data_IF_214279337204
#
_entry.id   IF_214279337204
#
_cell.length_a   1.000
_cell.length_b   1.000
_cell.length_c   1.000
_cell.angle_alpha   90.00
_cell.angle_beta   90.00
_cell.angle_gamma   90.00
#
_symmetry.space_group_name_H-M   'P 1'
#
loop_
_entity.id
_entity.type
_entity.pdbx_description
1 polymer ?
#
# COMPACT_ATOMS: atom_id res chain seq x y z
N UNK A 1 -2.15 -9.25 21.68
CA UNK A 1 -1.96 -8.64 20.29
C UNK A 1 -1.23 -9.07 19.04
N UNK A 2 0.09 -8.92 19.39
CA UNK A 2 1.44 -8.95 18.27
C UNK A 2 1.72 -10.58 17.63
N UNK A 3 1.51 -11.41 18.58
CA UNK A 3 1.84 -13.03 17.76
C UNK A 3 -0.07 -13.18 16.98
N UNK A 4 -1.14 -12.58 17.74
CA UNK A 4 -2.15 -12.81 16.74
C UNK A 4 -2.05 -12.31 15.05
N UNK A 5 -1.54 -10.91 15.22
CA UNK A 5 -1.46 -10.08 13.95
C UNK A 5 -0.53 -10.41 13.11
N UNK A 6 1.04 -11.05 14.02
CA UNK A 6 2.16 -11.50 12.97
C UNK A 6 1.38 -13.18 12.26
N UNK A 7 0.69 -13.51 13.23
CA UNK A 7 0.02 -15.07 12.38
C UNK A 7 -1.07 -14.91 11.36
N UNK A 8 -2.03 -13.76 11.16
CA UNK A 8 -2.71 -13.02 10.28
C UNK A 8 -1.69 -12.96 8.99
N UNK A 9 -0.56 -12.08 9.13
CA UNK A 9 0.03 -11.41 8.33
C UNK A 9 0.83 -12.49 7.74
N UNK A 10 1.36 -13.07 8.08
CA UNK A 10 1.98 -14.61 7.36
C UNK A 10 0.93 -15.37 6.11
N UNK A 11 -0.33 -15.62 6.63
CA UNK A 11 -1.58 -16.10 6.23
C UNK A 11 -1.99 -15.28 5.13
N UNK A 12 -1.84 -13.70 4.97
CA UNK A 12 -2.43 -13.10 3.95
C UNK A 12 -1.40 -13.21 3.00
N UNK A 13 -0.46 -12.49 3.24
CA UNK A 13 1.11 -13.21 2.65
C UNK A 13 0.88 -14.25 1.80
N UNK A 14 0.52 -15.60 1.94
CA UNK A 14 0.93 -16.81 1.46
C UNK A 14 -0.55 -16.81 0.56
N UNK A 15 -1.97 -16.02 1.08
CA UNK A 15 -2.78 -15.90 0.12
C UNK A 15 -2.89 -14.91 -0.86
N UNK A 16 -2.14 -14.07 -0.77
CA UNK A 16 -1.66 -12.84 -1.96
C UNK A 16 -0.85 -13.04 -2.68
N UNK A 17 -0.27 -13.83 -2.85
CA UNK A 17 1.18 -14.18 -3.40
C UNK A 17 0.54 -15.58 -4.16
N UNK A 18 -0.34 -16.40 -3.44
CA UNK A 18 -0.64 -17.80 -4.46
C UNK A 18 -1.55 -17.33 -5.28
N UNK A 19 -2.47 -16.22 -4.71
CA UNK A 19 -3.34 -15.92 -6.23
C UNK A 19 -3.00 -14.68 -7.29
N UNK A 20 -2.26 -14.14 -6.95
CA UNK A 20 -1.23 -13.14 -7.73
C UNK A 20 -0.42 -14.29 -8.72
N UNK A 21 0.07 -14.96 -8.44
CA UNK A 21 0.48 -16.26 -9.39
C UNK A 21 -0.11 -16.86 -10.14
N UNK A 22 -1.70 -17.28 -9.81
CA UNK A 22 -2.95 -17.78 -10.48
C UNK A 22 -3.05 -16.96 -11.65
N UNK A 23 -2.80 -15.77 -11.26
CA UNK A 23 -3.32 -14.83 -12.38
C UNK A 23 -2.37 -14.33 -13.50
N UNK A 24 -1.23 -14.42 -12.84
CA UNK A 24 0.11 -14.16 -14.19
C UNK A 24 -0.04 -15.89 -14.65
N UNK A 25 -0.01 -16.37 -14.39
CA UNK A 25 -0.14 -18.00 -14.77
C UNK A 25 1.23 -18.67 -15.28
N UNK A 26 2.47 -17.68 -15.36
CA UNK A 26 3.82 -17.93 -15.59
C UNK A 26 4.84 -17.64 -14.37
N UNK A 27 4.67 -16.73 -14.08
CA UNK A 27 5.42 -15.90 -12.77
C UNK A 27 5.22 -16.05 -11.61
N UNK A 28 6.37 -16.37 -10.85
CA UNK A 28 6.73 -17.12 -9.48
C UNK A 28 6.90 -16.03 -8.88
N UNK A 29 6.53 -16.00 -7.20
CA UNK A 29 7.11 -15.23 -6.08
C UNK A 29 8.48 -15.97 -6.08
N UNK A 30 9.73 -15.21 -5.98
CA UNK A 30 10.84 -15.41 -5.14
C UNK A 30 10.94 -14.72 -3.67
N UNK A 31 10.93 -16.15 -3.06
CA UNK A 31 11.14 -15.69 -1.39
C UNK A 31 12.92 -15.35 -0.97
N UNK A 32 12.56 -14.02 -0.03
CA UNK A 32 13.84 -13.88 0.31
C UNK A 32 13.98 -13.78 2.06
N UNK A 33 14.10 -14.35 2.81
CA UNK A 33 13.79 -14.34 4.28
C UNK A 33 15.05 -13.56 4.82
N UNK A 34 14.94 -12.40 5.88
CA UNK A 34 16.36 -11.88 6.32
C UNK A 34 15.71 -11.95 7.62
N UNK A 35 16.96 -11.54 8.75
CA UNK A 35 17.41 -11.03 9.91
C UNK A 35 17.84 -10.12 10.26
N UNK A 36 17.09 -9.02 11.63
CA UNK A 36 17.49 -7.79 11.79
C UNK A 36 18.59 -7.87 12.66
N UNK A 37 19.79 -7.30 12.71
CA UNK A 37 20.90 -7.71 14.24
C UNK A 37 20.25 -6.89 15.22
N UNK A 38 19.47 -6.13 15.45
CA UNK A 38 18.73 -5.35 16.52
C UNK A 38 17.46 -5.63 16.92
N UNK A 39 17.21 -7.10 15.94
CA UNK A 39 15.92 -8.04 16.63
C UNK A 39 14.76 -8.47 15.59
N UNK A 40 14.58 -9.06 15.57
CA UNK A 40 13.20 -9.96 14.28
C UNK A 40 13.81 -10.23 13.60
N UNK A 41 12.95 -9.36 11.93
CA UNK A 41 13.20 -10.07 11.00
C UNK A 41 11.81 -9.75 9.49
N UNK A 42 12.32 -10.26 8.41
CA UNK A 42 11.06 -10.53 7.88
C UNK A 42 11.01 -11.72 6.52
N UNK A 43 10.11 -11.71 5.69
CA UNK A 43 10.07 -12.23 4.47
C UNK A 43 9.73 -11.66 3.34
N UNK A 44 10.51 -11.45 1.98
CA UNK A 44 10.31 -10.45 1.38
C UNK A 44 9.96 -11.34 -0.07
N UNK A 45 8.68 -11.56 -0.57
CA UNK A 45 8.34 -11.82 -1.81
C UNK A 45 8.43 -11.19 -2.40
N UNK A 46 9.07 -11.28 -3.82
CA UNK A 46 9.48 -10.29 -5.19
C UNK A 46 8.90 -11.19 -6.57
N UNK A 47 7.81 -10.82 -7.29
CA UNK A 47 7.52 -11.26 -8.53
C UNK A 47 8.16 -10.11 -9.79
N UNK A 48 9.05 -10.75 -10.59
CA UNK A 48 9.45 -9.43 -11.64
C UNK A 48 8.95 -10.60 -12.95
N UNK A 49 9.49 -9.75 -14.16
CA UNK A 49 9.14 -10.23 -15.33
C UNK A 49 7.80 -11.24 -15.95
N UNK A 50 6.71 -11.34 -14.86
CA UNK A 50 6.00 -11.95 -15.22
C UNK A 50 4.99 -11.75 -16.47
N UNK A 51 3.75 -12.61 -17.17
CA UNK A 51 2.96 -12.23 -18.32
C UNK A 51 1.80 -11.14 -17.67
N UNK A 52 1.78 -10.80 -16.40
CA UNK A 52 0.95 -10.05 -15.86
C UNK A 52 1.51 -9.01 -15.04
N UNK A 53 2.18 -9.34 -14.28
CA UNK A 53 3.13 -8.17 -13.24
C UNK A 53 4.33 -8.27 -13.66
N UNK A 54 4.62 -7.15 -14.35
CA UNK A 54 6.10 -6.38 -14.67
C UNK A 54 7.15 -6.66 -13.14
N UNK A 55 6.51 -6.39 -12.22
CA UNK A 55 7.12 -6.22 -11.12
C UNK A 55 6.20 -6.21 -10.16
N UNK A 56 6.81 -6.57 -8.64
CA UNK A 56 5.74 -6.35 -7.28
C UNK A 56 6.42 -7.17 -5.86
N UNK A 57 5.98 -6.90 -4.85
CA UNK A 57 6.46 -7.38 -3.90
C UNK A 57 5.58 -7.50 -3.17
N UNK A 58 4.98 -8.36 -2.00
CA UNK A 58 4.29 -8.54 -0.90
C UNK A 58 5.48 -9.37 0.39
N UNK A 59 5.49 -7.81 1.44
CA UNK A 59 6.95 -8.31 2.07
C UNK A 59 6.07 -7.95 3.54
N UNK A 60 6.39 -9.43 4.63
CA UNK A 60 5.84 -9.03 5.80
C UNK A 60 7.19 -8.60 6.55
N UNK A 61 6.78 -7.91 7.79
CA UNK A 61 8.04 -7.87 8.67
C UNK A 61 7.46 -8.07 9.98
N UNK A 62 8.71 -8.70 10.96
CA UNK A 62 8.00 -8.31 12.79
C UNK A 62 9.56 -8.28 13.46
N UNK A 63 9.64 -7.07 13.56
CA UNK A 63 10.90 -6.11 14.47
C UNK A 63 10.61 -5.79 15.47
N UNK A 64 11.91 -6.04 16.21
CA UNK A 64 11.91 -5.50 17.90
C UNK A 64 13.20 -4.85 17.85
N UNK A 65 13.13 -4.65 19.41
CA UNK A 65 14.53 -3.65 19.68
C UNK A 65 14.23 -2.29 20.45
N UNK A 66 15.32 -1.11 20.95
CA UNK A 66 14.58 0.01 21.23
C UNK A 66 14.20 0.97 20.14
N UNK A 67 13.50 1.66 21.07
CA UNK A 67 13.05 2.77 19.85
C UNK A 67 13.95 3.63 19.50
N UNK A 68 13.78 4.02 18.10
CA UNK A 68 14.54 4.84 17.42
C UNK A 68 14.63 6.45 18.14
N UNK A 69 15.73 6.68 18.25
CA UNK A 69 15.67 8.24 19.13
C UNK A 69 14.56 9.31 18.44
N UNK A 70 14.36 9.43 16.96
CA UNK A 70 13.16 10.28 16.39
C UNK A 70 11.87 9.48 16.62
N UNK A 71 11.52 8.74 16.79
CA UNK A 71 10.61 8.21 17.51
C UNK A 71 9.96 8.40 19.19
N UNK A 72 11.06 8.58 19.97
CA UNK A 72 11.18 8.95 21.24
C UNK A 72 10.94 10.31 21.34
N UNK A 73 10.97 11.31 20.09
CA UNK A 73 11.02 12.49 20.08
C UNK A 73 9.82 12.90 19.69
N UNK A 74 9.30 11.67 18.80
CA UNK A 74 8.24 12.18 18.07
C UNK A 74 6.54 11.51 19.17
N UNK A 75 7.00 10.36 20.13
CA UNK A 75 5.95 10.64 20.86
C UNK A 75 6.46 10.87 22.60
N UNK A 76 7.26 12.22 23.07
CA UNK A 76 7.85 12.50 23.99
C UNK A 76 7.81 11.78 25.17
N UNK A 77 8.68 10.66 24.72
CA UNK A 77 9.14 9.26 25.45
C UNK A 77 10.58 9.56 25.97
N UNK A 78 11.23 8.97 27.20
CA UNK A 78 12.63 8.32 27.33
C UNK A 78 13.16 6.55 26.44
N UNK A 79 13.97 5.99 26.55
CA UNK A 79 14.04 5.19 25.99
C UNK A 79 12.79 4.49 26.62
N UNK A 80 12.68 3.40 25.43
CA UNK A 80 11.53 2.27 25.61
C UNK A 80 12.23 1.04 24.43
N UNK A 81 11.09 0.10 24.62
CA UNK A 81 11.39 -1.30 23.57
C UNK A 81 10.06 -0.80 22.70
N UNK A 82 10.42 -1.58 21.84
CA UNK A 82 9.12 -1.49 20.64
C UNK A 82 8.88 -3.13 20.04
N UNK A 83 8.05 -3.11 19.63
CA UNK A 83 7.81 -4.70 18.31
C UNK A 83 6.55 -3.33 17.59
N UNK A 84 7.19 -3.49 16.46
CA UNK A 84 6.28 -3.62 14.95
C UNK A 84 5.74 -4.87 13.97
N UNK A 85 4.97 -5.18 13.35
CA UNK A 85 4.72 -6.10 12.59
C UNK A 85 3.95 -5.61 11.01
N UNK A 86 3.83 -6.13 9.91
CA UNK A 86 2.88 -5.72 9.12
C UNK A 86 3.24 -5.89 7.97
N UNK A 87 2.44 -5.69 7.06
CA UNK A 87 2.45 -6.54 5.17
C UNK A 87 2.59 -5.46 4.45
N UNK A 88 3.14 -5.37 3.71
CA UNK A 88 3.10 -4.02 2.77
C UNK A 88 3.10 -4.52 1.38
N UNK A 89 2.61 -4.30 0.29
CA UNK A 89 2.98 -4.71 -1.31
C UNK A 89 2.59 -3.54 -1.56
N UNK A 90 3.21 -3.38 -3.44
CA UNK A 90 2.74 -2.71 -4.68
C UNK A 90 3.01 -3.93 -5.39
N UNK A 91 2.17 -3.62 -5.92
CA UNK A 91 2.17 -4.37 -7.60
C UNK A 91 2.21 -3.73 -8.54
N UNK A 92 2.78 -4.33 -9.97
CA UNK A 92 3.13 -3.10 -11.04
C UNK A 92 2.45 -4.30 -12.06
N UNK A 93 1.70 -3.95 -13.19
CA UNK A 93 1.25 -4.50 -13.97
C UNK A 93 1.82 -4.22 -15.12
N UNK A 94 1.97 -4.91 -16.30
CA UNK A 94 2.85 -5.11 -17.57
C UNK A 94 1.71 -4.27 -18.36
N UNK A 95 0.97 -4.47 -18.40
CA UNK A 95 0.15 -3.94 -19.59
C UNK A 95 -0.51 -2.49 -18.40
N UNK A 96 -0.71 -1.30 -19.36
CA UNK A 96 -1.46 -0.25 -19.30
C UNK A 96 -2.64 0.41 -19.10
N UNK A 97 -3.01 -0.72 -19.31
CA UNK A 97 -4.92 -0.91 -18.68
C UNK A 97 -5.37 -1.38 -17.54
N UNK A 98 -4.21 -1.98 -17.16
CA UNK A 98 -4.22 -2.69 -15.54
C UNK A 98 -3.33 -1.80 -14.53
N UNK A 99 -4.75 -1.24 -13.53
CA UNK A 99 -3.40 -0.45 -13.03
C UNK A 99 -2.87 -0.88 -11.49
N UNK A 100 -1.80 0.04 -10.62
CA UNK A 100 -0.98 -0.29 -10.05
C UNK A 100 -1.58 -0.14 -8.81
N UNK A 101 -1.65 -1.62 -7.74
CA UNK A 101 -2.09 -1.22 -6.00
C UNK A 101 -1.49 -1.29 -5.88
N UNK A 102 -1.12 -0.84 -4.51
CA UNK A 102 -1.01 -0.63 -2.99
C UNK A 102 -1.28 -0.91 -1.92
N UNK A 103 -0.89 -1.71 -0.89
CA UNK A 103 -1.78 -1.92 0.51
C UNK A 103 -0.49 -2.26 1.49
N UNK A 104 -0.86 -1.53 2.87
CA UNK A 104 -0.15 -1.94 3.86
C UNK A 104 -0.99 -2.24 5.21
N UNK A 105 -0.50 -2.83 6.17
CA UNK A 105 -1.36 -3.36 7.11
C UNK A 105 -0.44 -3.49 8.19
N UNK A 106 -0.67 -2.87 9.28
CA UNK A 106 0.75 -2.78 10.66
C UNK A 106 -0.04 -2.74 12.07
N UNK A 107 1.03 -3.17 13.11
CA UNK A 107 0.67 -3.38 13.92
C UNK A 107 1.85 -2.60 14.89
N UNK A 108 1.77 -2.27 16.09
CA UNK A 108 2.92 -1.35 16.55
C UNK A 108 2.37 -0.98 17.65
N UNK A 109 3.58 -1.90 19.21
CA UNK A 109 3.48 -1.95 20.96
C UNK A 109 4.97 -1.07 20.82
N UNK A 110 5.00 0.03 22.19
CA UNK A 110 5.70 0.32 22.49
C UNK A 110 5.68 -0.17 23.89
N UNK A 111 6.85 -0.47 24.92
CA UNK A 111 7.03 -0.64 26.29
C UNK A 111 7.49 0.45 27.11
N UNK A 112 7.05 0.15 28.58
CA UNK A 112 8.10 0.61 29.63
C UNK A 112 9.40 -0.31 29.72
N UNK A 113 10.11 0.37 30.95
CA UNK A 113 11.20 -0.80 31.67
C UNK A 113 10.78 -2.08 32.26
N UNK A 114 9.64 -2.05 32.52
CA UNK A 114 9.05 -3.06 33.16
C UNK A 114 8.59 -4.44 31.88
N UNK A 115 8.51 -4.00 30.59
CA UNK A 115 7.73 -4.66 29.74
C UNK A 115 6.17 -4.17 29.63
N UNK A 116 5.83 -3.07 30.27
CA UNK A 116 4.27 -2.92 29.93
C UNK A 116 4.39 -2.24 28.76
N UNK A 117 3.03 -3.10 28.29
CA UNK A 117 2.59 -1.54 26.92
C UNK A 117 2.04 -0.27 27.11
N UNK A 118 2.75 0.91 27.19
CA UNK A 118 2.41 1.75 27.01
C UNK A 118 1.83 2.53 25.94
N UNK A 119 2.05 1.97 24.69
CA UNK A 119 0.80 2.68 23.36
C UNK A 119 0.70 1.50 22.86
N UNK A 120 -0.01 1.06 21.64
CA UNK A 120 -0.37 0.24 21.19
C UNK A 120 -1.14 0.62 19.87
N UNK A 121 -1.20 0.66 18.65
CA UNK A 121 -2.04 1.09 17.77
C UNK A 121 -2.04 0.05 16.34
N UNK A 122 -2.78 0.46 15.26
CA UNK A 122 -2.85 -0.20 14.02
C UNK A 122 -3.11 0.58 12.94
N UNK A 123 -2.44 0.58 11.97
CA UNK A 123 -2.22 1.38 10.58
C UNK A 123 -2.23 0.36 9.41
N UNK A 124 -3.00 0.96 8.13
CA UNK A 124 -3.00 0.37 7.35
C UNK A 124 -3.69 1.15 6.43
N UNK A 125 -4.10 0.64 5.04
CA UNK A 125 -4.72 0.65 3.99
C UNK A 125 -4.46 0.27 2.65
N UNK A 126 -4.92 0.39 1.64
CA UNK A 126 -5.27 -0.02 0.06
C UNK A 126 -5.69 0.95 -0.72
N UNK A 127 -4.92 1.44 -1.59
CA UNK A 127 -5.46 2.57 -2.55
C UNK A 127 -4.82 1.93 -4.46
N UNK A 128 -5.33 2.26 -5.13
CA UNK A 128 -5.36 2.01 -6.55
C UNK A 128 -4.71 3.07 -7.36
N UNK A 129 -3.81 3.16 -8.56
CA UNK A 129 -3.04 3.50 -9.52
C UNK A 129 -3.41 4.04 -11.09
N UNK A 130 -4.38 3.96 -11.57
CA UNK A 130 -4.91 3.41 -12.44
C UNK A 130 -4.26 4.58 -13.29
N UNK A 131 -3.54 4.30 -14.96
CA UNK A 131 -3.11 4.66 -15.72
C UNK A 131 -3.55 5.54 -17.12
N UNK A 132 -4.91 4.60 -16.75
CA UNK A 132 -6.30 4.59 -17.65
C UNK A 132 -7.29 4.91 -17.03
N UNK A 133 -8.31 5.55 -17.16
CA UNK A 133 -9.05 5.91 -16.08
C UNK A 133 -10.20 4.57 -16.17
N UNK A 134 -11.20 3.38 -16.11
CA UNK A 134 -12.33 2.90 -16.13
C UNK A 134 -13.06 2.52 -14.82
N UNK A 135 -14.01 3.93 -15.47
CA UNK A 135 -15.19 4.33 -13.77
C UNK A 135 -15.65 2.35 -13.25
N UNK A 136 -16.00 1.86 -13.90
CA UNK A 136 -16.30 0.98 -13.42
C UNK A 136 -15.52 0.04 -12.39
N UNK A 137 -14.02 -0.13 -12.44
CA UNK A 137 -12.91 -0.51 -12.09
C UNK A 137 -12.61 0.50 -10.38
N UNK A 138 -12.88 1.96 -10.69
CA UNK A 138 -12.87 2.30 -9.24
C UNK A 138 -13.91 2.63 -8.24
N UNK A 139 -15.25 2.62 -9.19
CA UNK A 139 -16.24 2.17 -8.31
C UNK A 139 -16.07 0.82 -7.91
N UNK A 140 -15.87 -0.42 -8.22
CA UNK A 140 -15.86 -1.58 -7.81
C UNK A 140 -14.92 -1.69 -6.73
N UNK A 141 -13.44 -1.14 -6.67
CA UNK A 141 -12.48 -1.04 -6.03
C UNK A 141 -13.13 -0.45 -4.22
N UNK A 142 -13.61 0.97 -4.62
CA UNK A 142 -14.13 1.22 -3.90
C UNK A 142 -15.27 0.81 -2.79
N UNK A 143 -16.27 -0.08 -3.45
CA UNK A 143 -17.29 -0.29 -2.75
C UNK A 143 -16.77 -1.73 -2.46
N UNK A 144 -15.84 -1.66 -2.70
CA UNK A 144 -15.18 -3.47 -1.71
C UNK A 144 -14.86 -2.84 -0.63
N UNK A 145 -14.18 -1.63 -0.63
CA UNK A 145 -13.28 -0.95 0.77
C UNK A 145 -14.31 -0.65 1.26
N UNK A 146 -15.31 -0.04 1.05
CA UNK A 146 -16.81 0.73 1.42
C UNK A 146 -17.52 -0.56 2.68
N UNK A 147 -17.56 -1.52 1.43
CA UNK A 147 -18.48 -2.91 2.39
C UNK A 147 -17.50 -3.41 3.66
N UNK A 148 -16.05 -3.82 3.34
CA UNK A 148 -15.39 -4.08 4.30
C UNK A 148 -15.22 -2.93 5.88
N UNK A 149 -15.56 -1.71 5.47
CA UNK A 149 -15.42 -0.50 6.15
C UNK A 149 -16.73 -0.84 7.19
N UNK A 150 -17.75 -0.68 6.57
CA UNK A 150 -19.55 -0.49 6.88
C UNK A 150 -19.84 -1.99 8.00
N UNK A 151 -18.93 -3.29 7.41
CA UNK A 151 -19.18 -4.32 9.10
C UNK A 151 -18.82 -3.36 10.16
N UNK A 152 -18.12 -2.39 10.50
CA UNK A 152 -17.59 -1.99 11.54
C UNK A 152 -17.62 -0.60 12.07
N UNK A 153 -17.87 0.35 11.25
CA UNK A 153 -18.53 1.35 11.51
C UNK A 153 -18.64 2.14 10.25
N UNK A 154 -19.99 3.03 9.96
CA UNK A 154 -20.59 3.65 8.56
C UNK A 154 -19.93 4.79 8.17
N UNK A 155 -19.15 5.73 9.38
CA UNK A 155 -18.15 6.24 8.91
C UNK A 155 -16.52 6.26 8.85
N UNK A 156 -16.35 5.02 8.74
CA UNK A 156 -15.45 4.43 8.68
C UNK A 156 -14.62 4.59 7.02
N UNK A 157 -15.84 4.26 6.11
CA UNK A 157 -15.29 4.21 4.69
C UNK A 157 -15.00 5.76 4.35
N UNK A 158 -15.80 6.84 4.65
CA UNK A 158 -15.77 8.47 4.27
C UNK A 158 -14.67 9.19 5.17
N UNK A 159 -14.52 8.38 6.29
CA UNK A 159 -13.41 9.30 7.05
C UNK A 159 -11.59 8.43 6.33
N UNK A 160 -11.62 7.14 5.93
CA UNK A 160 -10.61 7.07 5.88
C UNK A 160 -10.27 6.87 4.34
N UNK A 161 -11.34 6.91 3.28
CA UNK A 161 -11.51 7.51 1.92
C UNK A 161 -10.57 8.55 1.85
N UNK A 162 -11.01 9.64 2.72
CA UNK A 162 -10.54 11.34 2.58
C UNK A 162 -9.21 11.10 3.43
N UNK A 163 -9.08 10.51 4.40
CA UNK A 163 -7.22 10.75 4.85
C UNK A 163 -6.51 9.72 3.44
N UNK A 164 -6.99 8.52 2.94
CA UNK A 164 -6.20 8.26 2.09
C UNK A 164 -6.02 9.73 0.85
N UNK A 165 -6.81 10.28 0.26
CA UNK A 165 -6.69 11.29 -0.62
C UNK A 165 -6.01 12.58 -0.19
N UNK A 166 -6.00 13.10 1.15
CA UNK A 166 -5.20 13.72 1.74
C UNK A 166 -3.45 13.20 1.89
N UNK A 167 -3.35 11.96 2.28
CA UNK A 167 -1.82 11.28 2.06
C UNK A 167 -0.65 11.12 0.76
N UNK A 168 -1.92 10.76 -0.16
CA UNK A 168 -0.97 10.10 -1.08
C UNK A 168 -1.35 11.45 -2.43
N UNK A 169 -1.54 13.00 -2.15
CA UNK A 169 -1.22 13.57 -2.83
C UNK A 169 0.09 14.26 -2.98
N UNK A 170 0.48 14.78 -4.40
CA UNK A 170 1.45 14.40 -5.07
C UNK A 170 1.95 16.38 -5.00
N UNK A 171 2.03 17.10 -3.75
CA UNK A 171 2.30 18.60 -3.99
C UNK A 171 2.59 19.21 -4.80
N UNK A 172 4.34 19.15 -5.53
CA UNK A 172 4.79 19.67 -5.95
C UNK A 172 3.94 18.97 -7.51
N UNK A 173 3.22 18.15 -7.91
CA UNK A 173 2.69 18.06 -9.36
C UNK A 173 1.00 18.19 -9.32
N UNK A 174 0.88 19.12 -8.04
CA UNK A 174 -0.77 19.28 -7.40
C UNK A 174 -1.85 18.47 -8.33
N UNK A 175 -1.41 16.53 -8.18
CA UNK A 175 -2.24 16.09 -8.36
C UNK A 175 -2.06 14.52 -7.39
N UNK A 176 -3.22 13.98 -7.14
CA UNK A 176 -3.14 12.71 -6.44
C UNK A 176 -2.38 11.65 -7.16
N UNK A 177 -1.43 10.58 -6.31
CA UNK A 177 -0.85 9.57 -6.90
C UNK A 177 -1.79 8.51 -7.36
N UNK A 178 -2.86 8.38 -7.12
CA UNK A 178 -4.02 7.61 -7.73
C UNK A 178 -5.76 7.87 -7.66
N UNK A 179 -6.24 6.71 -7.73
CA UNK A 179 -7.45 7.54 -7.28
C UNK A 179 -8.46 7.07 -5.65
N UNK A 180 -7.39 7.08 -4.93
CA UNK A 180 -7.65 6.52 -3.49
C UNK A 180 -7.89 5.29 -3.40
N UNK A 181 -8.47 4.73 -2.39
CA UNK A 181 -8.73 3.87 -1.33
C UNK A 181 -9.02 4.06 -0.09
N UNK A 182 -8.33 3.52 1.02
CA UNK A 182 -8.19 3.52 2.70
C UNK A 182 -7.15 3.72 2.53
N UNK A 183 -6.85 4.74 4.08
CA UNK A 183 -5.86 4.91 4.37
C UNK A 183 -6.30 5.30 6.13
N UNK A 184 -5.72 4.74 7.10
CA UNK A 184 -6.28 4.97 8.58
C UNK A 184 -4.85 4.81 9.44
N UNK A 185 -4.61 5.44 10.09
CA UNK A 185 -3.20 4.68 11.34
C UNK A 185 -3.66 5.55 12.95
N UNK A 186 -2.49 4.92 13.59
CA UNK A 186 -2.85 5.39 15.07
C UNK A 186 -4.47 5.10 15.51
N UNK A 187 -4.95 3.78 14.95
CA UNK A 187 -6.24 3.08 14.99
C UNK A 187 -5.80 2.93 17.05
N UNK A 188 -6.44 3.68 17.63
CA UNK A 188 -6.16 3.36 19.02
C UNK A 188 -7.44 2.74 20.33
N UNK A 189 -7.08 1.96 20.69
CA UNK A 189 -7.79 1.56 22.44
C UNK A 189 -8.06 3.15 22.58
N UNK A 190 -10.16 2.68 22.92
CA UNK A 190 -11.12 4.22 22.96
C UNK A 190 -11.55 3.51 24.05
N UNK A 191 -12.59 4.21 24.59
CA UNK A 191 -13.75 3.93 25.00
C UNK A 191 -14.75 2.82 24.27
N UNK A 192 -14.91 3.14 23.32
CA UNK A 192 -15.63 2.85 22.05
C UNK A 192 -15.35 1.43 21.41
N UNK A 193 -13.94 1.67 21.39
CA UNK A 193 -13.19 0.88 20.36
C UNK A 193 -11.76 -0.14 21.07
N UNK A 194 -11.66 -1.23 21.22
CA UNK A 194 -10.92 -2.39 22.20
C UNK A 194 -9.95 -2.71 20.61
N UNK A 195 -8.63 -2.68 21.37
CA UNK A 195 -7.74 -3.64 20.54
C UNK A 195 -8.13 -4.55 19.41
N UNK A 196 -8.85 -5.01 19.93
CA UNK A 196 -9.51 -6.74 19.18
C UNK A 196 -10.63 -6.03 17.95
N UNK A 197 -11.48 -4.78 18.16
CA UNK A 197 -12.40 -4.30 17.53
C UNK A 197 -11.78 -3.78 15.65
N UNK A 198 -10.17 -3.06 16.69
CA UNK A 198 -9.12 -2.30 15.30
C UNK A 198 -8.65 -3.66 14.89
N UNK A 199 -8.28 -4.93 15.38
CA UNK A 199 -7.74 -6.24 14.47
C UNK A 199 -8.95 -6.61 13.94
N UNK A 200 -9.93 -6.55 14.24
CA UNK A 200 -11.34 -7.01 13.35
C UNK A 200 -11.58 -6.03 12.38
N UNK A 201 -11.61 -5.03 12.33
CA UNK A 201 -11.66 -4.32 11.75
C UNK A 201 -10.36 -4.01 10.23
N UNK A 202 -9.34 -4.13 10.75
CA UNK A 202 -7.85 -4.50 9.70
C UNK A 202 -7.74 -5.54 8.95
N UNK A 203 -8.43 -6.55 9.55
CA UNK A 203 -8.30 -8.28 8.97
C UNK A 203 -9.51 -7.93 7.99
N UNK A 204 -10.31 -7.24 8.13
CA UNK A 204 -11.91 -7.51 7.20
C UNK A 204 -11.44 -6.51 5.60
N UNK A 205 -9.73 -5.55 6.65
CA UNK A 205 -9.80 -4.60 5.19
C UNK A 205 -8.96 -5.50 4.15
N UNK A 206 -7.92 -5.91 5.35
CA UNK A 206 -6.65 -6.75 4.49
C UNK A 206 -7.47 -8.23 3.86
N UNK A 207 -8.27 -8.55 4.35
CA UNK A 207 -9.15 -9.80 3.70
C UNK A 207 -9.45 -9.48 2.27
N UNK A 208 -10.41 -8.37 2.24
CA UNK A 208 -11.09 -7.78 1.02
C UNK A 208 -10.06 -7.44 0.06
N UNK A 209 -9.07 -7.36 -0.11
CA UNK A 209 -7.74 -7.03 -1.14
C UNK A 209 -8.19 -7.91 -2.13
N UNK A 210 -8.04 -8.91 -2.15
CA UNK A 210 -8.16 -9.84 -2.87
C UNK A 210 -9.61 -9.29 -4.07
N UNK A 211 -10.49 -9.63 -3.50
CA UNK A 211 -11.56 -8.65 -4.13
C UNK A 211 -11.65 -7.80 -4.74
N UNK A 212 -10.98 -7.20 -3.99
CA UNK A 212 -10.53 -5.34 -4.55
C UNK A 212 -9.84 -5.83 -5.89
N UNK A 213 -8.92 -6.71 -6.03
CA UNK A 213 -7.91 -5.98 -6.91
C UNK A 213 -7.90 -7.28 -8.12
N UNK A 214 -8.27 -8.25 -7.55
CA UNK A 214 -8.03 -9.25 -8.59
C UNK A 214 -8.60 -9.27 -10.06
N UNK A 215 -10.36 -9.36 -9.69
CA UNK A 215 -11.12 -8.83 -10.72
C UNK A 215 -10.68 -8.14 -12.04
N UNK A 216 -10.10 -6.91 -11.58
CA UNK A 216 -9.99 -5.79 -11.92
C UNK A 216 -8.44 -5.94 -13.03
N UNK A 217 -7.71 -6.23 -12.24
CA UNK A 217 -6.29 -7.31 -13.09
C UNK A 217 -6.57 -8.21 -14.02
N UNK A 218 -7.31 -9.22 -13.59
CA UNK A 218 -7.76 -10.51 -14.32
C UNK A 218 -8.56 -9.67 -15.94
N UNK A 219 -9.81 -8.84 -15.85
CA UNK A 219 -10.26 -8.09 -16.79
C UNK A 219 -9.60 -7.28 -17.84
N UNK A 220 -8.51 -6.72 -17.51
CA UNK A 220 -7.87 -5.83 -17.74
C UNK A 220 -6.20 -6.02 -18.47
N UNK A 221 -5.96 -7.39 -18.39
CA UNK A 221 -4.55 -7.76 -18.51
C UNK A 221 -3.83 -7.90 -20.04
N UNK A 222 -5.65 -8.73 -20.30
CA UNK A 222 -4.87 -9.24 -22.16
C UNK A 222 -5.30 -8.15 -22.94
N UNK A 223 -6.10 -6.43 -22.51
CA UNK A 223 -6.33 -5.37 -23.55
C UNK A 223 -5.52 -5.25 -24.13
N UNK A 224 -5.57 -4.44 -25.12
CA UNK A 224 -4.81 -4.36 -26.60
C UNK A 224 -3.95 -3.15 -26.38
N UNK A 225 -2.99 -2.73 -26.48
CA UNK A 225 -2.31 -0.74 -26.21
C UNK A 225 -1.30 -0.95 -27.04
N UNK A 226 -1.12 0.07 -27.28
CA UNK A 226 0.00 0.75 -28.25
C UNK A 226 1.36 0.92 -27.70
N UNK A 227 2.48 1.23 -28.36
CA UNK A 227 3.63 1.62 -27.88
C UNK A 227 3.42 2.77 -27.23
N UNK A 228 2.46 3.91 -27.26
CA UNK A 228 2.52 4.91 -26.84
C UNK A 228 1.82 5.25 -25.68
N UNK A 229 1.06 4.19 -25.51
CA UNK A 229 0.15 4.14 -23.86
C UNK A 229 0.78 3.14 -23.25
N UNK A 230 1.68 2.64 -23.53
CA UNK A 230 3.03 2.19 -22.87
C UNK A 230 4.22 3.27 -22.45
N UNK A 231 4.04 4.32 -23.28
CA UNK A 231 5.31 5.30 -22.57
C UNK A 231 4.43 6.43 -21.45
N UNK A 232 3.11 5.97 -22.13
CA UNK A 232 1.96 6.72 -21.05
C UNK A 232 2.26 6.19 -19.65
N UNK A 233 2.05 4.86 -19.59
CA UNK A 233 1.77 4.39 -18.14
C UNK A 233 3.59 4.24 -17.43
N UNK A 234 4.88 4.67 -18.52
CA UNK A 234 6.30 4.88 -17.42
C UNK A 234 6.24 6.38 -17.45
N UNK A 235 5.52 7.15 -17.87
CA UNK A 235 5.42 8.69 -17.38
C UNK A 235 4.48 8.77 -16.26
N UNK A 236 3.77 8.38 -16.42
CA UNK A 236 2.71 8.36 -15.11
C UNK A 236 3.59 7.20 -13.60
N UNK A 237 4.23 6.33 -13.85
CA UNK A 237 5.14 5.47 -13.11
C UNK A 237 6.44 6.42 -12.42
N UNK A 238 6.77 7.77 -13.29
CA UNK A 238 7.56 8.58 -12.63
C UNK A 238 6.72 9.75 -11.73
N UNK A 239 5.61 9.85 -11.44
CA UNK A 239 5.08 10.03 -10.79
C UNK A 239 4.54 9.28 -9.86
N UNK A 240 4.46 8.20 -9.90
CA UNK A 240 4.07 7.30 -8.74
C UNK A 240 6.13 7.09 -7.87
N UNK A 241 6.77 6.97 -8.57
CA UNK A 241 7.85 7.37 -8.04
C UNK A 241 8.71 8.47 -7.30
N UNK A 242 7.86 9.78 -7.82
CA UNK A 242 8.07 10.83 -6.81
C UNK A 242 7.52 11.12 -6.09
N UNK A 243 6.68 10.50 -5.79
CA UNK A 243 5.70 10.53 -4.60
C UNK A 243 6.39 9.47 -3.55
N UNK A 244 7.03 8.29 -3.42
CA UNK A 244 7.32 7.94 -3.13
C UNK A 244 8.69 8.02 -2.56
N UNK A 245 9.68 8.46 -3.48
CA UNK A 245 10.61 8.89 -2.83
C UNK A 245 10.89 10.17 -1.56
N UNK A 246 9.77 11.22 -2.81
CA UNK A 246 9.97 12.58 -2.31
C UNK A 246 8.59 12.39 -0.50
N UNK A 247 8.12 11.97 -0.61
CA UNK A 247 6.52 12.19 0.20
C UNK A 247 5.87 11.24 1.25
N UNK A 248 6.18 9.95 0.63
CA UNK A 248 6.04 8.47 1.43
C UNK A 248 6.78 8.62 2.53
N UNK A 249 6.13 9.03 3.99
CA UNK A 249 6.57 8.49 5.10
C UNK A 249 7.05 7.79 5.98
N UNK A 250 6.70 6.29 5.00
CA UNK A 250 7.24 5.20 5.24
C UNK A 250 8.49 4.73 5.05
N UNK A 251 8.55 4.85 3.24
CA UNK A 251 9.74 5.03 3.15
C UNK A 251 10.98 5.85 3.31
N UNK A 252 10.77 7.28 3.43
CA UNK A 252 11.77 8.53 4.04
C UNK A 252 12.29 7.67 5.73
N UNK A 253 11.35 7.32 6.40
CA UNK A 253 11.19 6.94 7.88
C UNK A 253 12.31 5.37 7.76
N UNK A 254 12.08 4.13 6.34
CA UNK A 254 12.61 3.47 6.03
C UNK A 254 14.28 3.20 5.88
N UNK A 255 14.07 4.28 4.62
CA UNK A 255 15.92 5.13 4.43
C UNK A 255 16.37 5.74 5.36
N UNK A 256 16.04 6.40 6.51
CA UNK A 256 16.69 6.71 7.72
C UNK A 256 17.12 6.06 8.48
N UNK A 257 16.10 5.75 8.82
CA UNK A 257 16.77 4.61 10.29
C UNK A 257 16.91 2.96 9.85
N UNK A 258 17.79 2.98 8.64
CA UNK A 258 18.74 1.95 8.22
C UNK A 258 17.87 0.38 8.09
N UNK A 259 16.68 0.87 7.64
CA UNK A 259 15.71 -0.02 6.83
C UNK A 259 16.02 -1.10 5.57
N UNK A 260 15.93 -2.46 5.80
CA UNK A 260 16.46 -2.86 4.69
C UNK A 260 15.94 -2.37 3.11
N UNK A 261 17.22 -1.77 2.63
CA UNK A 261 16.94 -0.91 1.31
C UNK A 261 16.08 -1.94 0.26
N UNK A 262 16.61 -3.17 0.24
CA UNK A 262 15.64 -3.81 -1.44
C UNK A 262 14.05 -4.03 -1.06
N UNK A 263 13.58 -4.40 0.15
CA UNK A 263 12.50 -4.17 0.61
C UNK A 263 12.12 -3.23 0.76
N UNK A 264 12.36 -2.10 0.60
CA UNK A 264 11.93 -0.41 0.56
C UNK A 264 11.56 -0.37 -0.78
N UNK A 265 12.69 -0.52 -1.49
CA UNK A 265 12.90 -0.51 -3.01
C UNK A 265 12.05 -1.01 -4.13
N UNK A 266 12.02 -2.24 -3.69
CA UNK A 266 10.97 -3.15 -4.41
C UNK A 266 10.06 -2.52 -4.63
N UNK A 267 9.20 -1.58 -4.06
CA UNK A 267 7.65 -1.02 -4.22
C UNK A 267 8.00 -0.20 -5.62
N UNK A 268 9.23 0.36 -6.43
CA UNK A 268 9.01 0.96 -7.50
C UNK A 268 8.76 0.20 -8.29
N UNK A 269 8.46 0.67 -9.67
CA UNK A 269 7.86 0.25 -11.12
C UNK A 269 9.59 -0.36 -11.35
N UNK A 270 9.99 -1.32 -12.77
CA UNK A 270 11.06 -1.18 -13.28
C UNK A 270 11.55 -0.63 -14.05
N UNK A 271 10.41 0.11 -14.80
CA UNK A 271 10.49 1.15 -15.73
C UNK A 271 9.92 2.23 -16.09
N UNK A 272 10.21 3.45 -15.85
CA UNK A 272 9.98 4.76 -15.50
C UNK A 272 10.38 5.96 -16.65
N UNK A 273 9.64 6.91 -16.97
CA UNK A 273 10.02 7.83 -18.02
C UNK A 273 10.07 9.24 -16.99
N UNK A 274 11.07 10.11 -17.38
CA UNK A 274 10.12 11.64 -17.19
C UNK A 274 10.44 12.39 -18.44
N UNK A 275 9.81 13.21 -19.09
CA UNK A 275 9.31 13.87 -20.07
C UNK A 275 9.54 15.34 -19.76
N UNK A 276 10.13 16.50 -20.74
CA UNK A 276 9.73 17.76 -20.19
C UNK A 276 8.68 18.25 -20.42
N UNK A 277 8.04 18.92 -19.44
CA UNK A 277 6.84 19.80 -19.65
C UNK A 277 6.24 19.08 -20.92
N UNK A 278 5.42 17.29 -20.35
CA UNK A 278 4.80 16.75 -21.01
C UNK A 278 3.39 17.19 -20.87
N UNK A 279 2.39 17.04 -21.68
CA UNK A 279 0.86 17.66 -21.15
C UNK A 279 0.53 15.88 -22.26
N UNK A 280 -0.68 15.34 -22.01
CA UNK A 280 -1.53 14.92 -22.82
C UNK A 280 -2.76 15.47 -23.98
N UNK A 281 -2.64 14.84 -25.01
CA UNK A 281 -3.57 15.27 -25.94
C UNK A 281 -4.73 15.77 -25.35
N UNK A 282 -5.33 16.91 -25.71
CA UNK A 282 -6.95 17.64 -25.46
C UNK A 282 -7.67 16.70 -25.68
N UNK A 283 -8.63 16.10 -24.85
CA UNK A 283 -9.66 15.27 -25.19
C UNK A 283 -9.15 14.10 -25.25
N UNK A 284 -7.93 13.41 -24.96
CA UNK A 284 -7.48 12.10 -25.03
C UNK A 284 -8.14 11.35 -23.62
N UNK A 285 -7.88 9.77 -23.84
CA UNK A 285 -8.10 9.28 -22.43
C UNK A 285 -7.28 9.46 -21.36
N UNK A 286 -5.79 9.91 -21.49
CA UNK A 286 -4.57 10.85 -20.77
C UNK A 286 -5.15 11.66 -20.26
N UNK A 287 -5.63 12.56 -20.89
CA UNK A 287 -6.21 13.93 -20.29
C UNK A 287 -7.57 13.82 -19.46
N UNK A 288 -8.11 12.79 -19.69
CA UNK A 288 -9.32 13.06 -18.78
C UNK A 288 -8.80 11.75 -17.36
N UNK A 289 -7.93 11.01 -17.39
CA UNK A 289 -6.97 10.51 -16.06
C UNK A 289 -6.87 11.23 -15.29
N UNK A 290 -5.93 12.50 -15.96
CA UNK A 290 -5.26 12.96 -15.06
C UNK A 290 -6.36 14.26 -14.34
N UNK A 291 -7.25 14.64 -15.24
CA UNK A 291 -8.65 15.60 -14.52
C UNK A 291 -8.89 15.08 -13.52
N UNK A 292 -9.12 13.72 -13.03
CA UNK A 292 -9.59 12.66 -12.28
C UNK A 292 -8.77 12.59 -11.20
N UNK A 293 -7.33 12.91 -11.48
CA UNK A 293 -6.59 13.07 -10.65
C UNK A 293 -6.25 14.68 -9.56
N UNK A 294 -6.49 15.47 -10.29
CA UNK A 294 -6.65 17.00 -9.76
C UNK A 294 -7.41 17.01 -8.64
N UNK A 295 -8.05 16.53 -8.37
CA UNK A 295 -9.61 16.41 -6.98
C UNK A 295 -9.64 15.29 -6.77
N UNK A 296 -10.18 15.39 -5.46
CA UNK A 296 -10.95 13.64 -4.90
C UNK A 296 -11.84 13.51 -5.53
N UNK A 297 -12.51 12.71 -6.15
CA UNK A 297 -13.82 11.98 -6.84
C UNK A 297 -14.66 10.96 -5.33
N UNK A 298 -15.88 11.38 -4.98
CA UNK A 298 -16.47 10.17 -4.38
C UNK A 298 -16.88 9.48 -5.50
N UNK A 299 -16.54 7.89 -5.21
CA UNK A 299 -16.95 6.94 -6.09
C UNK A 299 -18.33 6.10 -5.95
N UNK A 300 -18.49 6.11 -4.71
CA UNK A 300 -19.70 5.45 -3.87
C UNK A 300 -20.06 6.02 -2.59
#
# INVERSE_FOLDING_TARGET
>A
MKNKFNAYIQNLQNQITSKLEEVDGVAKFREDIWERPEGGGGRTRVIENGQVFEKGGVNISAVHGKLPEAMQKMFNVGEADFFACGLSLVIHPKNPMAPTVHANWRYFEMYDDNGKIINSWFGGGQDLTPYYLFEEDAIHFHQTCKTACDKHHPEFYPKYKKQCDDYFWNAHRNEARGIGGLFFDYCKETETMKMEDWFNFVTEVGNSFLEAYVPIAAKRKELPYSAEQRTWQEIRRGRYVEFNLVHDKGTLFGLKTNGRIESILMSLPPHVQWHYDHHPEAGSEEEKTIKVLEKPINWV
#
